data_IF_372387885613
#
_entry.id   IF_372387885613
#
_cell.length_a   1.000
_cell.length_b   1.000
_cell.length_c   1.000
_cell.angle_alpha   90.00
_cell.angle_beta   90.00
_cell.angle_gamma   90.00
#
_symmetry.space_group_name_H-M   'P 1'
#
loop_
_entity.id
_entity.type
_entity.pdbx_description
1 polymer ?
#
# COMPACT_ATOMS: atom_id res chain seq x y z
N UNK A 1 -9.51 13.10 -9.19
CA UNK A 1 -9.03 11.64 -7.86
C UNK A 1 -8.90 11.16 -9.09
N UNK A 2 -9.30 10.50 -10.01
CA UNK A 2 -9.38 9.28 -11.36
C UNK A 2 -8.10 9.49 -11.75
N UNK A 3 -7.72 10.78 -12.65
CA UNK A 3 -6.60 11.38 -12.81
C UNK A 3 -5.33 10.77 -12.35
N UNK A 4 -5.46 11.36 -10.74
CA UNK A 4 -3.96 11.48 -9.61
C UNK A 4 -3.94 9.68 -9.82
N UNK A 5 -5.42 8.88 -9.28
CA UNK A 5 -4.79 7.28 -9.30
C UNK A 5 -4.39 6.87 -10.63
N UNK A 6 -4.51 6.86 -11.61
CA UNK A 6 -4.18 6.77 -12.83
C UNK A 6 -2.63 7.03 -13.16
N UNK A 7 -1.88 7.90 -12.64
CA UNK A 7 -0.80 8.64 -12.61
C UNK A 7 -0.22 7.72 -11.34
N UNK A 8 -0.48 7.66 -10.61
CA UNK A 8 -0.02 6.77 -9.44
C UNK A 8 0.37 4.68 -9.75
N UNK A 9 -1.02 4.69 -10.55
CA UNK A 9 -0.96 3.47 -11.36
C UNK A 9 0.39 3.24 -12.28
N UNK A 10 0.09 4.11 -13.34
CA UNK A 10 1.32 4.24 -14.10
C UNK A 10 2.70 4.28 -13.55
N UNK A 11 3.21 5.10 -12.57
CA UNK A 11 4.88 5.00 -12.34
C UNK A 11 4.38 4.32 -11.55
N UNK A 12 3.68 3.31 -11.07
CA UNK A 12 4.20 1.68 -10.59
C UNK A 12 4.17 0.95 -11.23
N UNK A 13 4.05 1.04 -12.81
CA UNK A 13 4.29 -0.33 -14.08
C UNK A 13 2.94 -0.95 -13.86
N UNK A 14 1.68 -0.73 -13.49
CA UNK A 14 0.79 -1.69 -13.27
C UNK A 14 -0.08 -1.38 -14.59
N UNK A 15 -0.58 -2.55 -15.38
CA UNK A 15 -1.33 -2.85 -16.10
C UNK A 15 -2.68 -2.24 -16.19
N UNK A 16 -3.29 -1.56 -17.02
CA UNK A 16 -4.83 -0.72 -16.69
C UNK A 16 -5.58 -1.29 -17.67
N UNK A 17 -6.72 -1.64 -16.91
CA UNK A 17 -7.99 -1.89 -17.72
C UNK A 17 -9.00 -0.99 -16.95
N UNK A 18 -9.83 -0.01 -18.12
CA UNK A 18 -10.92 1.37 -17.62
C UNK A 18 -12.08 0.35 -18.41
N UNK A 19 -13.19 0.04 -17.42
CA UNK A 19 -14.59 -0.29 -17.62
C UNK A 19 -15.39 0.50 -16.58
N UNK A 20 -16.66 0.46 -17.71
CA UNK A 20 -18.08 0.75 -16.34
C UNK A 20 -18.77 -0.49 -16.22
N UNK A 21 -19.30 0.27 -14.67
CA UNK A 21 -20.34 -1.70 -14.15
C UNK A 21 -21.27 -0.71 -13.88
N UNK A 22 -22.17 -1.40 -14.02
CA UNK A 22 -23.50 -0.59 -13.16
C UNK A 22 -23.38 0.72 -13.27
N UNK A 23 -23.02 1.31 -13.97
CA UNK A 23 -23.29 2.66 -14.58
C UNK A 23 -22.12 3.48 -13.74
N UNK A 24 -20.99 2.86 -12.73
CA UNK A 24 -19.83 3.12 -12.01
C UNK A 24 -18.53 3.14 -13.31
N UNK A 25 -17.78 3.71 -12.47
CA UNK A 25 -16.06 4.12 -13.35
C UNK A 25 -15.27 3.37 -13.10
N UNK A 26 -14.72 2.62 -12.98
CA UNK A 26 -14.11 1.49 -12.69
C UNK A 26 -12.86 1.57 -13.69
N UNK A 27 -11.23 1.15 -12.62
CA UNK A 27 -9.95 0.87 -13.06
C UNK A 27 -9.66 -0.29 -12.71
N UNK A 28 -9.55 -1.05 -13.35
CA UNK A 28 -8.81 -2.59 -12.99
C UNK A 28 -7.60 -2.42 -13.09
N UNK A 29 -6.71 -2.87 -12.54
CA UNK A 29 -5.27 -2.65 -12.55
C UNK A 29 -4.37 -3.71 -11.74
N UNK A 30 -2.90 -4.27 -12.07
CA UNK A 30 -2.55 -5.40 -11.68
C UNK A 30 -1.03 -5.38 -12.25
N UNK A 31 -0.22 -6.21 -11.03
CA UNK A 31 1.05 -6.15 -11.93
C UNK A 31 0.92 -7.40 -13.10
N UNK A 32 2.33 -7.42 -13.96
CA UNK A 32 2.39 -8.71 -14.58
C UNK A 32 2.83 -9.65 -14.51
N UNK A 33 3.92 -9.35 -13.54
CA UNK A 33 4.52 -10.75 -12.97
C UNK A 33 4.22 -11.08 -11.30
N UNK A 34 3.19 -10.16 -10.74
CA UNK A 34 2.93 -10.14 -9.51
C UNK A 34 1.02 -10.75 -9.55
N UNK A 35 0.45 -11.51 -8.06
CA UNK A 35 -0.74 -11.91 -8.49
C UNK A 35 -1.47 -11.26 -7.40
N UNK A 36 -1.11 -9.71 -7.46
CA UNK A 36 -2.02 -8.79 -6.66
C UNK A 36 -2.96 -8.12 -8.12
N UNK A 37 -4.30 -7.96 -7.49
CA UNK A 37 -5.41 -7.43 -7.88
C UNK A 37 -6.19 -6.41 -7.41
N UNK A 38 -6.60 -4.88 -8.31
CA UNK A 38 -6.81 -4.06 -7.37
C UNK A 38 -8.33 -3.37 -8.40
N UNK A 39 -9.41 -3.21 -7.88
CA UNK A 39 -10.68 -2.63 -8.35
C UNK A 39 -10.41 -1.73 -7.80
N UNK A 40 -10.28 -0.28 -8.44
CA UNK A 40 -10.63 0.92 -8.03
C UNK A 40 -12.04 1.59 -8.45
N UNK A 41 -13.21 2.50 -7.84
CA UNK A 41 -14.09 2.34 -8.07
C UNK A 41 -14.54 3.39 -7.36
N UNK A 42 -14.73 4.30 -8.21
CA UNK A 42 -14.80 6.02 -8.27
C UNK A 42 -16.41 6.06 -7.84
N UNK A 43 -17.05 6.95 -7.13
CA UNK A 43 -18.41 7.13 -7.14
C UNK A 43 -17.92 7.99 -5.91
N UNK A 44 -19.85 9.07 -5.55
CA UNK A 44 -20.38 9.74 -4.57
C UNK A 44 -20.79 8.69 -3.62
N UNK A 45 -20.72 9.02 -2.82
CA UNK A 45 -21.66 8.04 -1.36
C UNK A 45 -23.59 7.89 -1.98
N UNK A 46 -23.97 8.77 -2.67
CA UNK A 46 -25.29 8.61 -3.27
C UNK A 46 -25.22 7.99 -4.83
N UNK A 47 -23.90 7.93 -5.62
CA UNK A 47 -24.04 6.17 -6.19
C UNK A 47 -23.80 5.54 -5.73
N UNK A 48 -22.79 4.83 -4.37
CA UNK A 48 -22.59 4.01 -4.05
C UNK A 48 -24.27 3.38 -3.66
N UNK A 49 -24.61 4.23 -3.05
CA UNK A 49 -25.83 3.43 -2.21
C UNK A 49 -27.07 3.82 -3.32
N UNK A 50 -27.20 4.09 -4.61
CA UNK A 50 -28.42 4.01 -5.70
C UNK A 50 -28.13 3.11 -6.71
N UNK A 51 -26.40 3.16 -7.29
CA UNK A 51 -26.28 2.07 -8.20
C UNK A 51 -25.85 0.94 -7.52
N UNK A 52 -25.42 0.89 -6.66
CA UNK A 52 -24.84 -0.40 -5.87
C UNK A 52 -25.67 -0.73 -5.01
N UNK A 53 -26.42 -0.62 -4.02
CA UNK A 53 -27.44 -1.07 -3.32
C UNK A 53 -28.71 -1.24 -4.08
N UNK A 54 -29.08 -1.06 -5.41
CA UNK A 54 -30.20 -1.25 -6.04
C UNK A 54 -31.42 -2.33 -5.22
N UNK A 55 -30.86 -3.54 -5.46
CA UNK A 55 -31.61 -4.39 -5.20
C UNK A 55 -32.40 -4.85 -3.28
N UNK A 56 -31.24 -4.01 -2.61
CA UNK A 56 -31.87 -4.12 -1.06
C UNK A 56 -32.85 -2.73 -0.75
N UNK A 57 -34.07 -3.46 -0.58
CA UNK A 57 -34.97 -2.61 0.30
C UNK A 57 -34.52 -2.20 1.62
N UNK A 58 -33.07 -2.05 2.29
CA UNK A 58 -32.46 -1.97 3.32
C UNK A 58 -31.18 -1.11 3.22
N UNK A 59 -31.47 0.29 3.15
CA UNK A 59 -30.13 1.20 2.82
C UNK A 59 -28.89 0.63 4.18
N UNK A 60 -29.16 -0.29 4.21
CA UNK A 60 -28.01 -0.86 5.39
C UNK A 60 -27.30 -2.11 5.32
N UNK A 61 -27.15 -2.59 4.18
CA UNK A 61 -26.25 -3.39 3.59
C UNK A 61 -25.77 -3.20 2.64
N UNK A 62 -24.79 -1.81 2.60
CA UNK A 62 -24.15 -1.77 1.57
C UNK A 62 -23.15 -3.01 0.85
N UNK A 63 -22.29 -3.02 2.38
CA UNK A 63 -21.40 -4.34 2.60
C UNK A 63 -21.32 -5.03 1.77
N UNK A 64 -23.05 -6.37 1.92
CA UNK A 64 -23.26 -7.18 1.01
C UNK A 64 -23.65 -6.22 -0.81
N UNK A 65 -23.59 -5.57 -0.76
CA UNK A 65 -24.01 -4.97 -2.55
C UNK A 65 -22.35 -4.50 -2.90
N UNK A 66 -21.51 -4.11 -2.78
CA UNK A 66 -19.91 -4.16 -2.66
C UNK A 66 -19.37 -5.77 -2.59
N UNK A 67 -19.76 -6.59 -2.02
CA UNK A 67 -19.49 -7.84 -1.89
C UNK A 67 -20.12 -9.11 -3.65
N UNK A 68 -21.71 -8.25 -3.94
CA UNK A 68 -21.96 -9.18 -4.90
C UNK A 68 -21.44 -8.19 -6.34
N UNK A 69 -21.37 -7.12 -6.05
CA UNK A 69 -20.46 -6.23 -6.91
C UNK A 69 -19.16 -6.92 -7.65
N UNK A 70 -18.13 -7.00 -7.02
CA UNK A 70 -17.18 -7.58 -6.91
C UNK A 70 -17.09 -9.19 -7.50
N UNK A 71 -18.09 -10.06 -6.69
CA UNK A 71 -18.21 -11.30 -7.33
C UNK A 71 -18.74 -11.11 -8.81
N UNK A 72 -19.96 -10.30 -9.27
CA UNK A 72 -20.27 -10.30 -10.36
C UNK A 72 -18.92 -9.81 -11.58
N UNK A 73 -18.51 -8.81 -10.52
CA UNK A 73 -17.21 -8.02 -11.72
C UNK A 73 -16.21 -9.25 -11.95
N UNK A 74 -15.88 -9.62 -10.38
CA UNK A 74 -14.98 -11.22 -11.40
C UNK A 74 -15.27 -12.17 -12.14
N UNK A 75 -16.51 -12.36 -12.04
CA UNK A 75 -17.47 -13.53 -13.00
C UNK A 75 -17.14 -12.98 -14.32
N UNK A 76 -18.22 -12.02 -14.36
CA UNK A 76 -18.47 -11.14 -16.13
C UNK A 76 -17.46 -10.41 -16.62
N UNK A 77 -16.02 -10.09 -15.95
CA UNK A 77 -15.10 -9.12 -16.96
C UNK A 77 -13.81 -9.98 -16.53
N UNK A 78 -13.38 -10.65 -15.15
CA UNK A 78 -12.33 -11.43 -15.09
C UNK A 78 -12.18 -12.49 -15.18
N UNK A 79 -12.47 -13.28 -15.78
CA UNK A 79 -12.63 -14.63 -15.73
C UNK A 79 -11.14 -15.17 -16.77
N UNK A 80 -10.14 -14.15 -17.18
CA UNK A 80 -9.36 -14.27 -18.01
C UNK A 80 -7.95 -14.66 -16.85
N UNK A 81 -8.33 -13.90 -15.47
CA UNK A 81 -7.64 -13.74 -14.30
C UNK A 81 -7.58 -15.10 -13.46
N UNK A 82 -8.39 -15.69 -13.50
CA UNK A 82 -8.72 -16.68 -12.52
C UNK A 82 -7.42 -18.01 -12.32
N UNK A 83 -7.05 -18.56 -13.29
CA UNK A 83 -5.40 -18.90 -13.26
C UNK A 83 -4.11 -17.97 -12.66
N UNK A 84 -4.67 -17.06 -12.21
CA UNK A 84 -3.69 -16.06 -11.51
C UNK A 84 -3.86 -15.80 -10.02
N UNK A 85 -4.53 -16.70 -9.22
CA UNK A 85 -5.08 -16.53 -7.94
C UNK A 85 -5.91 -15.58 -7.76
N UNK A 86 -6.90 -14.63 -8.53
CA UNK A 86 -7.48 -13.11 -8.37
C UNK A 86 -8.58 -13.59 -7.03
N UNK A 87 -8.59 -14.93 -7.18
CA UNK A 87 -10.05 -14.85 -5.85
C UNK A 87 -9.19 -14.68 -4.71
N UNK A 88 -8.08 -14.91 -4.45
CA UNK A 88 -7.51 -14.64 -2.93
C UNK A 88 -6.53 -13.12 -2.53
N UNK A 89 -6.32 -12.63 -3.90
CA UNK A 89 -5.51 -11.47 -4.06
C UNK A 89 -6.23 -10.26 -4.87
N UNK A 90 -7.46 -9.92 -4.61
CA UNK A 90 -7.96 -8.67 -5.03
C UNK A 90 -8.37 -7.74 -4.22
N UNK A 91 -8.31 -6.73 -4.28
CA UNK A 91 -8.31 -5.31 -3.04
C UNK A 91 -9.31 -4.43 -3.94
N UNK A 92 -10.60 -4.14 -3.48
CA UNK A 92 -11.25 -3.02 -3.93
C UNK A 92 -10.88 -2.16 -2.92
N UNK A 93 -10.12 -0.88 -3.72
CA UNK A 93 -10.37 0.64 -3.43
C UNK A 93 -11.17 1.58 -3.95
N UNK A 94 -12.14 1.75 -2.89
CA UNK A 94 -13.23 2.71 -3.04
C UNK A 94 -12.55 3.93 -2.98
N UNK A 95 -12.61 4.78 -4.03
CA UNK A 95 -13.08 6.53 -3.80
C UNK A 95 -13.87 6.91 -3.66
N UNK A 96 -14.20 8.14 -2.63
CA UNK A 96 -15.22 8.42 -2.98
C UNK A 96 -14.91 10.05 -2.34
N UNK A 97 -15.68 10.86 -3.19
CA UNK A 97 -15.62 12.13 -2.73
C UNK A 97 -16.36 12.79 -1.17
N UNK A 98 -16.12 13.13 -0.20
CA UNK A 98 -16.55 13.28 0.87
C UNK A 98 -17.38 14.38 0.96
N UNK A 99 -18.63 13.98 1.06
CA UNK A 99 -19.90 15.45 0.85
C UNK A 99 -20.46 15.31 2.32
N UNK A 100 -19.87 16.07 3.34
CA UNK A 100 -20.24 16.39 4.84
C UNK A 100 -20.93 15.40 5.46
N UNK A 101 -21.18 14.72 5.19
CA UNK A 101 -21.75 12.97 6.23
C UNK A 101 -21.27 12.09 6.55
N UNK A 102 -21.78 11.74 7.68
CA UNK A 102 -20.75 10.42 8.83
C UNK A 102 -20.46 9.54 7.86
N UNK A 103 -19.44 9.15 7.59
CA UNK A 103 -18.94 8.13 6.36
C UNK A 103 -18.26 6.89 7.32
N UNK A 104 -18.48 6.92 8.78
CA UNK A 104 -17.89 6.39 9.89
C UNK A 104 -18.71 4.78 9.94
N UNK A 105 -19.78 4.67 9.45
CA UNK A 105 -20.29 3.12 9.39
C UNK A 105 -19.77 2.43 7.90
N UNK A 106 -18.79 3.13 6.83
CA UNK A 106 -18.57 2.97 5.54
C UNK A 106 -17.06 1.99 5.83
N UNK A 107 -16.57 2.39 7.06
CA UNK A 107 -14.94 2.25 7.19
C UNK A 107 -15.29 0.36 8.04
N UNK A 108 -16.23 0.17 8.55
CA UNK A 108 -16.60 -0.86 9.01
C UNK A 108 -16.41 -2.10 8.19
N UNK A 109 -17.15 -1.63 6.63
CA UNK A 109 -16.93 -2.68 5.67
C UNK A 109 -15.43 -3.04 5.39
N UNK A 110 -14.02 -2.37 5.57
CA UNK A 110 -13.18 -2.87 5.58
C UNK A 110 -12.44 -4.29 6.18
N UNK A 111 -13.25 -4.42 7.54
CA UNK A 111 -12.89 -5.44 8.16
C UNK A 111 -13.58 -6.35 7.69
N UNK A 112 -14.22 -6.45 6.39
CA UNK A 112 -14.44 -7.70 6.24
C UNK A 112 -14.08 -8.09 4.96
N UNK A 113 -12.89 -9.25 4.62
CA UNK A 113 -12.14 -9.69 3.43
C UNK A 113 -12.57 -10.75 2.91
N UNK A 114 -13.65 -11.37 3.07
CA UNK A 114 -14.66 -12.74 2.53
C UNK A 114 -14.25 -12.65 1.26
N UNK A 115 -14.69 -11.57 0.00
CA UNK A 115 -14.61 -11.65 -1.44
C UNK A 115 -13.56 -10.56 -1.72
N UNK A 116 -13.13 -9.92 -1.12
CA UNK A 116 -12.33 -9.11 -1.65
C UNK A 116 -11.53 -8.24 -0.76
N UNK A 117 -9.89 -8.33 0.05
CA UNK A 117 -9.50 -7.15 0.55
C UNK A 117 -10.41 -5.77 0.27
N UNK A 118 -10.98 -4.57 1.46
CA UNK A 118 -11.37 -3.57 0.99
C UNK A 118 -10.66 -2.20 1.70
N UNK A 119 -10.49 -1.28 0.91
CA UNK A 119 -10.16 -0.05 1.16
C UNK A 119 -11.14 1.26 1.16
N UNK A 120 -11.30 2.17 2.18
CA UNK A 120 -12.22 3.78 1.35
C UNK A 120 -11.42 4.34 1.55
N UNK A 121 -10.71 5.33 0.62
CA UNK A 121 -10.36 6.30 -0.04
C UNK A 121 -11.41 7.37 0.26
N UNK A 122 -11.72 8.11 1.37
CA UNK A 122 -12.48 9.29 1.30
C UNK A 122 -11.52 10.52 0.85
N UNK A 123 -11.56 11.86 -0.01
CA UNK A 123 -11.60 12.87 -0.01
C UNK A 123 -12.18 13.93 -0.23
N UNK A 124 -11.83 15.31 0.34
CA UNK A 124 -12.51 16.42 -0.01
C UNK A 124 -11.88 17.21 -1.46
N UNK A 125 -12.75 17.40 -1.94
CA UNK A 125 -12.44 18.40 -3.70
C UNK A 125 -11.05 19.46 -3.58
N UNK A 126 -11.51 20.58 -2.03
CA UNK A 126 -10.50 21.24 -1.99
C UNK A 126 -9.21 20.79 -1.57
N UNK A 127 -9.27 19.77 -0.25
CA UNK A 127 -7.91 19.16 -0.34
C UNK A 127 -7.69 18.72 -1.60
N UNK A 128 -8.11 17.77 -2.36
CA UNK A 128 -7.07 17.26 -3.89
C UNK A 128 -6.73 18.48 -4.53
N UNK A 129 -7.32 19.47 -4.97
CA UNK A 129 -7.12 20.73 -5.57
C UNK A 129 -5.65 21.30 -4.88
N UNK A 130 -5.85 21.47 -4.07
CA UNK A 130 -4.37 21.75 -2.85
C UNK A 130 -3.26 20.96 -3.45
N UNK A 131 -3.71 19.67 -2.93
CA UNK A 131 -2.72 18.28 -3.10
C UNK A 131 -2.32 18.30 -4.26
N UNK A 132 -3.16 18.77 -5.55
CA UNK A 132 -2.41 19.02 -7.15
C UNK A 132 -1.46 19.76 -7.22
N UNK A 133 -1.77 21.12 -6.42
CA UNK A 133 -0.93 22.71 -6.88
C UNK A 133 0.30 22.22 -5.98
N UNK A 134 0.41 21.59 -5.38
CA UNK A 134 1.91 20.84 -4.67
C UNK A 134 2.76 20.03 -5.59
N UNK A 135 1.40 18.91 -6.12
CA UNK A 135 2.43 17.89 -6.73
C UNK A 135 3.40 18.05 -8.28
N UNK A 136 3.25 19.65 -8.72
CA UNK A 136 3.71 20.14 -9.98
C UNK A 136 3.27 19.46 -11.32
N UNK A 137 3.39 20.06 -12.19
CA UNK A 137 3.19 18.96 -13.75
C UNK A 137 4.22 17.75 -13.83
N UNK A 138 4.60 17.48 -12.64
CA UNK A 138 5.86 16.54 -12.65
C UNK A 138 5.54 15.01 -13.21
N UNK A 139 6.25 14.44 -13.87
CA UNK A 139 6.21 13.01 -14.45
C UNK A 139 6.44 12.17 -13.76
N UNK A 140 6.82 12.01 -12.27
CA UNK A 140 7.08 10.54 -11.37
C UNK A 140 6.42 11.27 -10.18
N UNK A 141 4.96 11.23 -10.10
CA UNK A 141 3.98 11.30 -8.90
C UNK A 141 4.35 10.40 -7.38
N UNK A 142 4.97 9.67 -7.93
CA UNK A 142 4.97 8.41 -6.46
C UNK A 142 6.17 8.87 -5.74
N UNK A 143 7.78 9.16 -6.66
CA UNK A 143 8.73 10.54 -5.94
C UNK A 143 7.96 11.32 -5.16
N UNK A 144 7.18 12.71 -5.70
CA UNK A 144 6.64 13.72 -5.29
C UNK A 144 6.20 13.48 -4.11
N UNK A 145 5.16 12.55 -4.13
CA UNK A 145 4.64 11.95 -3.01
C UNK A 145 5.54 11.77 -1.89
N UNK A 146 6.22 10.91 -1.94
CA UNK A 146 7.23 10.46 -0.59
C UNK A 146 8.14 11.87 -0.59
N UNK A 147 8.77 12.83 -1.44
CA UNK A 147 9.19 13.93 -1.05
C UNK A 147 8.35 14.80 -0.08
N UNK A 148 7.32 15.48 -0.72
CA UNK A 148 6.48 16.23 0.16
C UNK A 148 5.59 15.30 1.44
N UNK A 149 5.45 13.86 1.49
CA UNK A 149 4.86 13.21 2.88
C UNK A 149 6.36 13.53 3.39
N UNK A 150 7.59 13.53 3.44
CA UNK A 150 9.27 13.90 4.29
C UNK A 150 9.19 15.10 4.93
N UNK A 151 8.84 16.18 3.81
CA UNK A 151 9.30 17.94 3.69
C UNK A 151 8.08 18.02 4.82
N UNK A 152 6.64 17.85 4.74
CA UNK A 152 5.75 18.09 5.59
C UNK A 152 5.03 16.86 6.79
N UNK A 153 6.08 16.03 7.15
CA UNK A 153 5.95 15.45 8.39
C UNK A 153 5.44 16.24 9.50
N UNK A 154 6.11 17.07 9.69
CA UNK A 154 5.73 17.84 10.99
C UNK A 154 4.34 18.76 11.36
N UNK A 155 3.29 18.32 9.90
CA UNK A 155 1.82 19.14 9.78
C UNK A 155 0.73 18.86 9.62
N UNK A 156 0.99 17.35 10.48
CA UNK A 156 -0.31 16.35 10.78
C UNK A 156 -1.19 16.84 12.07
N UNK A 157 -1.37 17.92 12.35
CA UNK A 157 -1.82 19.14 13.35
C UNK A 157 -2.47 19.64 13.07
N UNK A 158 -2.12 20.29 11.91
CA UNK A 158 -2.16 21.74 11.42
C UNK A 158 -3.81 21.74 10.30
N UNK A 159 -5.08 21.94 10.77
CA UNK A 159 -6.42 22.14 9.71
C UNK A 159 -6.48 22.63 8.51
N UNK A 160 -5.50 23.47 8.34
CA UNK A 160 -4.95 24.29 7.26
C UNK A 160 -4.65 23.50 5.97
N UNK A 161 -3.73 22.14 6.58
CA UNK A 161 -2.39 21.57 6.14
C UNK A 161 -3.87 19.88 5.86
N UNK A 162 -5.01 19.88 5.55
CA UNK A 162 -5.62 18.81 5.51
C UNK A 162 -5.34 17.67 4.05
N UNK A 163 -4.57 19.19 3.17
CA UNK A 163 -4.27 18.04 1.86
C UNK A 163 -3.06 17.40 2.39
N UNK A 164 -2.38 17.40 3.19
CA UNK A 164 -1.48 16.46 3.48
C UNK A 164 -2.04 15.39 4.04
N UNK A 165 -3.09 15.08 4.87
CA UNK A 165 -3.82 14.28 5.49
C UNK A 165 -3.98 13.47 4.35
N UNK A 166 -4.61 13.81 3.49
CA UNK A 166 -5.11 13.50 2.11
C UNK A 166 -4.08 12.45 1.44
N UNK A 167 -2.67 12.72 1.65
CA UNK A 167 -1.41 12.42 1.15
C UNK A 167 -1.50 11.07 1.64
N UNK A 168 -1.37 11.10 3.20
CA UNK A 168 -0.76 10.00 3.95
C UNK A 168 -2.05 9.24 3.72
N UNK A 169 -3.58 9.47 3.47
CA UNK A 169 -4.53 8.47 3.35
C UNK A 169 -4.10 7.90 2.04
N UNK A 170 -4.09 8.39 1.21
CA UNK A 170 -3.35 7.71 -0.11
C UNK A 170 -2.30 6.81 -0.07
N UNK A 171 -1.48 6.74 0.65
CA UNK A 171 -0.34 6.04 1.58
C UNK A 171 -1.23 4.64 1.90
N UNK A 172 -1.83 4.92 2.92
CA UNK A 172 -2.70 4.16 3.96
C UNK A 172 -3.20 3.21 2.75
N UNK A 173 -3.83 3.73 2.37
CA UNK A 173 -5.02 2.55 1.33
C UNK A 173 -4.85 2.64 0.01
N UNK A 174 -4.06 2.72 -0.77
CA UNK A 174 -3.21 2.31 -1.87
C UNK A 174 -2.49 1.00 -1.57
N UNK A 175 -2.59 -0.24 -1.66
CA UNK A 175 -1.71 -1.17 -0.87
C UNK A 175 -0.88 -1.40 -1.99
N UNK A 176 -0.24 -0.94 -3.09
CA UNK A 176 0.70 -1.41 -3.75
C UNK A 176 1.84 0.34 -3.81
N UNK A 177 1.37 1.22 -3.04
CA UNK A 177 2.05 2.08 -3.01
C UNK A 177 2.83 2.52 -1.80
N UNK A 178 4.50 2.28 -1.93
CA UNK A 178 5.04 2.14 -0.76
C UNK A 178 5.47 3.62 -0.31
N UNK A 179 5.50 3.93 0.88
CA UNK A 179 6.18 5.29 1.18
C UNK A 179 7.21 4.62 1.52
N UNK A 180 8.00 5.19 0.32
CA UNK A 180 9.68 5.30 0.62
C UNK A 180 9.93 6.39 1.69
N UNK A 181 9.51 6.01 3.21
CA UNK A 181 10.96 6.63 4.07
C UNK A 181 12.02 6.27 3.37
N UNK A 182 12.92 7.66 3.82
CA UNK A 182 14.28 7.57 3.52
C UNK A 182 15.36 6.56 3.85
N UNK A 183 14.81 5.15 3.29
CA UNK A 183 15.09 4.32 4.38
C UNK A 183 16.84 3.90 3.38
N UNK A 184 16.90 5.16 2.82
CA UNK A 184 18.62 5.12 2.15
C UNK A 184 19.43 5.72 3.59
N UNK A 185 18.60 6.41 4.78
CA UNK A 185 19.17 7.05 5.56
C UNK A 185 19.20 5.49 6.70
N UNK A 186 18.25 4.64 6.50
CA UNK A 186 17.98 4.04 7.49
C UNK A 186 19.04 2.27 7.46
N UNK A 187 18.98 1.99 6.41
CA UNK A 187 20.15 1.27 5.70
C UNK A 187 21.58 1.88 6.44
N UNK A 188 21.88 3.02 5.88
CA UNK A 188 23.03 3.85 6.06
C UNK A 188 23.25 3.57 7.56
N UNK A 189 22.28 3.79 8.18
CA UNK A 189 22.61 3.84 9.47
C UNK A 189 22.70 2.67 10.29
N UNK A 190 22.15 0.96 9.52
CA UNK A 190 22.55 0.21 9.62
C UNK A 190 23.72 -0.75 9.57
N UNK A 191 24.21 -0.29 8.53
CA UNK A 191 25.44 -0.44 7.85
C UNK A 191 26.59 0.57 8.68
N UNK A 192 26.28 1.67 8.85
CA UNK A 192 27.27 2.40 9.92
C UNK A 192 27.54 1.74 11.27
N UNK A 193 25.88 1.23 12.08
CA UNK A 193 25.92 0.50 12.73
C UNK A 193 27.00 -0.55 13.12
N UNK A 194 26.84 -1.67 12.12
CA UNK A 194 27.77 -2.83 11.83
C UNK A 194 28.70 -2.30 11.53
N UNK A 195 29.67 -1.47 11.08
CA UNK A 195 31.14 -0.50 11.08
C UNK A 195 31.08 -0.60 12.59
N UNK A 196 30.16 0.40 12.83
CA UNK A 196 30.81 0.75 14.24
C UNK A 196 31.10 -0.04 15.54
N UNK A 197 30.08 -1.43 15.12
CA UNK A 197 30.33 -2.41 16.12
C UNK A 197 31.17 -3.32 16.03
N UNK A 198 32.20 -3.34 14.30
CA UNK A 198 33.20 -4.02 13.90
C UNK A 198 34.33 -3.35 14.36
N UNK A 199 34.07 -2.10 14.69
CA UNK A 199 34.88 -1.05 14.82
C UNK A 199 35.49 -1.21 16.74
N UNK A 200 34.71 -1.68 17.48
CA UNK A 200 34.68 -1.53 18.88
C UNK A 200 35.51 -2.88 19.25
N UNK A 201 35.02 -4.10 18.57
CA UNK A 201 35.83 -4.76 19.06
C UNK A 201 37.26 -5.68 18.91
N UNK A 202 37.59 -6.22 19.91
CA UNK A 202 39.21 -6.25 20.02
C UNK A 202 39.71 -7.06 18.83
N UNK A 203 40.97 -7.20 18.95
CA UNK A 203 41.41 -7.48 17.94
C UNK A 203 41.59 -9.55 17.98
N UNK A 204 41.11 -10.04 19.20
CA UNK A 204 40.62 -11.84 19.51
C UNK A 204 39.30 -11.97 18.85
N UNK A 205 38.07 -10.30 19.27
CA UNK A 205 37.14 -10.82 18.92
C UNK A 205 36.91 -10.60 17.27
N UNK A 206 37.85 -9.65 16.84
CA UNK A 206 38.00 -9.66 15.44
C UNK A 206 37.90 -10.77 14.04
N UNK A 207 39.25 -11.99 15.41
CA UNK A 207 39.65 -12.53 14.36
C UNK A 207 38.56 -13.80 14.65
N UNK A 208 37.79 -14.14 16.01
CA UNK A 208 36.55 -15.01 16.36
C UNK A 208 35.64 -14.98 15.05
N UNK A 209 35.20 -13.64 14.81
CA UNK A 209 34.39 -12.82 14.00
C UNK A 209 34.58 -13.43 12.46
N UNK A 210 36.01 -13.53 12.08
CA UNK A 210 36.22 -13.94 10.22
C UNK A 210 36.13 -15.43 10.54
N UNK A 211 36.37 -15.93 12.20
CA UNK A 211 36.16 -17.30 11.80
C UNK A 211 34.82 -18.18 11.13
N UNK A 212 34.12 -17.21 12.24
CA UNK A 212 32.95 -17.56 12.18
C UNK A 212 32.19 -17.15 10.64
N UNK A 213 32.46 -16.14 10.11
CA UNK A 213 31.96 -15.59 8.67
C UNK A 213 32.68 -16.39 7.54
N UNK A 214 33.80 -16.82 7.92
CA UNK A 214 34.31 -17.76 6.77
C UNK A 214 34.36 -19.18 6.63
N UNK A 215 34.22 -19.47 7.92
CA UNK A 215 34.48 -21.17 8.05
C UNK A 215 33.95 -22.04 8.76
N UNK A 216 32.63 -21.43 9.83
CA UNK A 216 31.84 -21.76 10.54
C UNK A 216 30.42 -22.71 9.25
N UNK A 217 30.07 -23.82 9.95
CA UNK A 217 28.62 -24.28 8.94
C UNK A 217 27.73 -24.50 10.76
N UNK A 218 26.47 -24.10 10.31
CA UNK A 218 25.66 -24.44 10.96
C UNK A 218 25.11 -26.03 11.41
N UNK A 219 25.52 -26.42 10.34
CA UNK A 219 24.85 -27.79 9.66
C UNK A 219 25.75 -28.96 10.60
N UNK A 220 27.00 -28.52 10.83
CA UNK A 220 28.08 -29.27 10.76
C UNK A 220 28.55 -29.25 12.53
N UNK A 221 28.59 -28.31 12.95
CA UNK A 221 28.53 -27.91 14.50
C UNK A 221 27.95 -27.00 15.04
N UNK A 222 28.01 -26.96 16.50
CA UNK A 222 27.20 -25.54 16.56
C UNK A 222 28.14 -24.56 17.17
N UNK A 223 27.08 -23.47 17.24
CA UNK A 223 28.05 -22.32 17.45
C UNK A 223 29.09 -22.01 18.07
N UNK A 224 28.41 -22.07 19.78
CA UNK A 224 29.04 -22.33 21.12
C UNK A 224 30.61 -23.40 21.25
N UNK A 225 30.32 -24.60 20.35
CA UNK A 225 31.13 -25.63 20.51
C UNK A 225 32.38 -25.07 19.72
N UNK A 226 31.83 -24.18 18.30
CA UNK A 226 33.05 -23.97 17.48
C UNK A 226 33.33 -22.75 18.14
N UNK A 227 33.17 -21.73 18.40
CA UNK A 227 33.60 -21.03 19.40
C UNK A 227 35.01 -21.29 20.52
N UNK A 228 34.75 -22.38 21.25
CA UNK A 228 35.44 -22.76 22.31
C UNK A 228 36.56 -23.40 21.84
N UNK A 229 36.49 -24.01 20.64
CA UNK A 229 37.35 -25.00 19.96
C UNK A 229 38.75 -23.89 19.34
N UNK A 230 37.73 -22.61 19.00
CA UNK A 230 38.42 -21.54 18.39
C UNK A 230 38.89 -20.39 19.11
N UNK A 231 39.05 -20.86 20.31
CA UNK A 231 39.61 -19.71 21.22
C UNK A 231 40.89 -20.06 22.20
N UNK A 232 40.98 -21.19 22.03
CA UNK A 232 42.69 -21.55 22.63
C UNK A 232 43.82 -22.06 21.63
N UNK A 233 43.56 -21.61 20.42
CA UNK A 233 44.95 -21.64 19.58
C UNK A 233 45.56 -20.21 19.15
N UNK A 234 45.97 -20.36 20.48
CA UNK A 234 47.57 -19.25 20.61
C UNK A 234 48.46 -19.87 21.03
#
# INVERSE_FOLDING_TARGET
>A
MKELINNIIRDNQLKVMIDNFYDVDIIFSYFEDKEDFFIFLFCTYSELSQKINKDNNNENDIEYALNSFVYEFKKNRLNDFRNRNIDNNLSLIIVIEETSKDMSHLYKIEENSIISKKYILSYDKQELEKLKNEIDDSQNIVNVFNELAIKHSNKLQNEEEAWYNLLLKIFIKIPFLNYVSTINTEVNKLEKLEDLIVQELSVEQHSILNKILNVYNPNDMDLELFISLNQDNE
#
